data_IF_928558714086
#
_entry.id   IF_928558714086
#
_cell.length_a   1.000
_cell.length_b   1.000
_cell.length_c   1.000
_cell.angle_alpha   90.00
_cell.angle_beta   90.00
_cell.angle_gamma   90.00
#
_symmetry.space_group_name_H-M   'P 1'
#
loop_
_entity.id
_entity.type
_entity.pdbx_description
1 polymer ?
#
# COMPACT_ATOMS: atom_id res chain seq x y z
N UNK A 1 37.85 12.85 43.04
CA UNK A 1 36.94 12.17 42.68
C UNK A 1 37.66 11.39 41.75
N UNK A 2 37.92 9.56 41.79
CA UNK A 2 38.73 8.85 41.13
C UNK A 2 38.54 9.24 39.91
N UNK A 3 39.20 9.04 38.98
CA UNK A 3 38.82 9.10 37.22
C UNK A 3 37.94 7.57 36.70
N UNK A 4 38.35 7.15 37.12
CA UNK A 4 37.69 4.99 37.05
C UNK A 4 36.02 5.46 37.61
N UNK A 5 35.69 6.18 38.48
CA UNK A 5 34.61 6.28 38.91
C UNK A 5 33.41 7.22 38.27
N UNK A 6 34.26 8.39 37.33
CA UNK A 6 33.54 9.11 36.00
C UNK A 6 33.34 8.24 35.33
N UNK A 7 34.23 7.21 34.49
CA UNK A 7 34.20 6.65 33.85
C UNK A 7 33.45 5.31 33.77
N UNK A 8 33.36 4.43 34.67
CA UNK A 8 32.09 3.62 34.88
C UNK A 8 30.68 4.03 34.90
N UNK A 9 30.31 5.58 35.78
CA UNK A 9 29.57 5.94 35.51
C UNK A 9 28.80 6.37 34.13
N UNK A 10 29.84 7.11 33.13
CA UNK A 10 29.98 7.54 31.90
C UNK A 10 29.39 6.43 31.16
N UNK A 11 30.11 4.94 31.21
CA UNK A 11 29.37 3.81 30.71
C UNK A 11 28.21 3.22 31.46
N UNK A 12 27.74 3.10 32.08
CA UNK A 12 26.35 3.33 32.65
C UNK A 12 25.07 4.02 31.65
N UNK A 13 25.44 5.01 31.92
CA UNK A 13 24.97 6.37 31.39
C UNK A 13 24.74 5.80 29.72
N UNK A 14 25.83 5.93 29.02
CA UNK A 14 25.98 5.03 27.90
C UNK A 14 25.18 3.98 27.07
N UNK A 15 25.36 2.85 28.26
CA UNK A 15 24.05 1.38 28.11
C UNK A 15 22.95 1.84 28.18
N UNK A 16 22.65 2.63 29.63
CA UNK A 16 20.76 3.27 29.65
C UNK A 16 20.66 3.69 27.91
N UNK A 17 21.54 4.80 27.67
CA UNK A 17 20.99 5.53 26.49
C UNK A 17 21.03 4.66 25.26
N UNK A 18 21.63 3.87 25.27
CA UNK A 18 21.89 2.76 24.13
C UNK A 18 20.64 1.53 24.31
N UNK A 19 19.84 1.27 25.32
CA UNK A 19 18.62 0.58 25.76
C UNK A 19 17.67 1.10 25.37
N UNK A 20 17.84 2.61 25.39
CA UNK A 20 16.65 3.80 25.47
C UNK A 20 16.46 3.75 23.62
N UNK A 21 17.84 4.15 23.26
CA UNK A 21 17.26 4.15 21.57
C UNK A 21 17.17 2.75 20.90
N UNK A 22 17.23 1.57 21.68
CA UNK A 22 16.35 0.16 20.97
C UNK A 22 15.11 0.20 21.24
N UNK A 23 14.62 0.50 22.63
CA UNK A 23 13.10 0.61 22.60
C UNK A 23 12.77 1.96 21.82
N UNK A 24 13.02 2.82 21.85
CA UNK A 24 12.52 3.54 20.45
C UNK A 24 12.46 2.84 18.98
N UNK A 25 13.70 2.36 18.92
CA UNK A 25 13.53 1.97 17.60
C UNK A 25 12.34 0.56 17.47
N UNK A 26 11.99 -0.30 18.43
CA UNK A 26 11.21 -1.08 18.57
C UNK A 26 10.26 -0.67 18.73
N UNK A 27 9.75 0.67 19.27
CA UNK A 27 8.30 1.12 19.83
C UNK A 27 7.81 1.42 17.81
N UNK A 28 9.03 2.20 17.30
CA UNK A 28 8.67 3.02 15.99
C UNK A 28 7.89 1.84 15.08
N UNK A 29 9.49 0.56 15.34
CA UNK A 29 8.67 -0.49 14.30
C UNK A 29 7.72 -1.09 14.24
N UNK A 30 7.13 -1.20 15.55
CA UNK A 30 6.25 -1.56 15.80
C UNK A 30 4.75 -1.02 15.30
N UNK A 31 4.72 0.73 15.64
CA UNK A 31 3.49 1.33 15.32
C UNK A 31 3.74 1.82 13.90
N UNK A 32 5.20 1.51 13.00
CA UNK A 32 5.43 1.80 11.70
C UNK A 32 4.51 0.32 11.58
N UNK A 33 4.44 -1.02 12.11
CA UNK A 33 3.78 -1.92 11.61
C UNK A 33 2.25 -1.71 11.42
N UNK A 34 1.90 -1.18 12.59
CA UNK A 34 0.69 -0.70 12.27
C UNK A 34 -0.52 0.41 11.97
N UNK A 35 0.80 1.15 11.38
CA UNK A 35 -0.06 2.08 10.25
C UNK A 35 0.54 1.74 8.66
N UNK A 36 1.39 0.61 8.23
CA UNK A 36 1.84 0.14 7.25
C UNK A 36 0.19 -0.98 6.63
N UNK A 37 -0.34 -1.16 7.76
CA UNK A 37 -1.29 -2.01 7.21
C UNK A 37 -2.52 -0.91 7.06
N UNK A 38 -3.00 -0.09 7.59
CA UNK A 38 -3.86 0.93 7.40
C UNK A 38 -3.87 1.67 5.60
N UNK A 39 -2.51 2.21 5.96
CA UNK A 39 -1.44 2.69 4.92
C UNK A 39 -1.98 2.13 3.43
N UNK A 40 -1.63 0.79 3.98
CA UNK A 40 -2.15 -0.26 2.15
C UNK A 40 -3.23 -0.02 2.08
N UNK A 41 -4.43 -0.30 3.19
CA UNK A 41 -5.55 -0.60 2.67
C UNK A 41 -6.38 1.01 2.14
N UNK A 42 -5.95 2.08 2.41
CA UNK A 42 -6.12 2.95 1.66
C UNK A 42 -6.20 3.50 0.79
N UNK A 43 -4.56 3.29 0.95
CA UNK A 43 -3.65 3.29 -0.85
C UNK A 43 -4.10 2.63 -2.28
N UNK A 44 -4.88 1.00 -1.87
CA UNK A 44 -5.40 0.51 -2.53
C UNK A 44 -7.07 0.96 -2.96
N UNK A 45 -7.61 1.54 -1.99
CA UNK A 45 -8.90 2.18 -1.85
C UNK A 45 -8.60 3.23 -2.98
N UNK A 46 -7.96 4.16 -2.36
CA UNK A 46 -7.90 5.10 -3.04
C UNK A 46 -7.55 5.60 -4.40
N UNK A 47 -6.58 4.50 -5.02
CA UNK A 47 -6.21 3.78 -6.55
C UNK A 47 -7.46 3.54 -6.78
N UNK A 48 -8.32 2.71 -6.65
CA UNK A 48 -9.41 1.89 -7.12
C UNK A 48 -10.51 3.00 -7.37
N UNK A 49 -10.60 4.00 -6.20
CA UNK A 49 -11.59 5.34 -6.55
C UNK A 49 -10.90 5.98 -7.49
N UNK A 50 -10.07 6.38 -7.80
CA UNK A 50 -9.18 7.19 -9.25
C UNK A 50 -9.69 6.53 -10.08
N UNK A 51 -9.15 5.02 -10.67
CA UNK A 51 -9.75 4.12 -11.50
C UNK A 51 -10.88 4.17 -12.00
N UNK A 52 -12.38 3.87 -11.07
CA UNK A 52 -13.87 3.96 -11.25
C UNK A 52 -13.70 5.16 -11.91
N UNK A 53 -13.42 6.27 -11.05
CA UNK A 53 -14.09 7.93 -11.78
C UNK A 53 -13.10 7.47 -13.26
N UNK A 54 -11.83 7.51 -13.11
CA UNK A 54 -11.51 7.66 -14.58
C UNK A 54 -12.02 6.71 -15.55
N UNK A 55 -12.98 5.49 -15.47
CA UNK A 55 -13.36 4.51 -16.22
C UNK A 55 -15.36 5.43 -16.56
N UNK A 56 -15.79 6.00 -15.43
CA UNK A 56 -16.90 6.87 -15.70
C UNK A 56 -16.67 7.98 -16.49
N UNK A 57 -15.44 8.41 -16.24
CA UNK A 57 -15.46 9.71 -17.28
C UNK A 57 -14.46 10.07 -18.65
N UNK A 58 -14.05 8.41 -18.99
CA UNK A 58 -13.69 8.37 -20.13
C UNK A 58 -14.01 7.42 -21.38
N UNK A 59 -15.28 7.97 -21.94
CA UNK A 59 -16.13 6.95 -22.90
C UNK A 59 -14.81 6.21 -23.94
N UNK A 60 -13.88 6.78 -24.05
CA UNK A 60 -12.90 5.77 -24.95
C UNK A 60 -12.51 4.59 -24.22
N UNK A 61 -12.00 4.81 -22.94
CA UNK A 61 -11.94 3.44 -21.64
C UNK A 61 -13.30 2.57 -21.54
N UNK A 62 -14.18 3.33 -21.60
CA UNK A 62 -15.51 2.36 -21.60
C UNK A 62 -16.02 1.35 -23.24
N UNK A 63 -15.78 2.23 -23.88
CA UNK A 63 -15.60 2.00 -25.58
C UNK A 63 -14.85 0.70 -26.10
N UNK A 64 -13.78 0.72 -25.10
CA UNK A 64 -12.47 -0.21 -25.43
C UNK A 64 -12.78 -1.29 -24.51
N UNK A 65 -13.78 -1.29 -23.50
CA UNK A 65 -13.72 -2.31 -22.54
C UNK A 65 -15.16 -3.16 -22.95
N UNK A 66 -15.79 -2.26 -23.33
CA UNK A 66 -16.65 -3.24 -24.56
C UNK A 66 -16.46 -3.94 -25.44
N UNK A 67 -15.35 -3.45 -26.26
CA UNK A 67 -15.26 -3.52 -27.34
C UNK A 67 -14.03 -4.85 -26.95
N UNK A 68 -13.44 -5.13 -26.54
CA UNK A 68 -12.05 -6.00 -26.04
C UNK A 68 -13.27 -7.02 -24.80
N UNK A 69 -14.42 -6.40 -24.48
CA UNK A 69 -15.07 -7.92 -24.13
C UNK A 69 -16.00 -8.41 -25.64
N UNK A 70 -16.07 -8.17 -26.58
CA UNK A 70 -16.86 -8.79 -27.51
C UNK A 70 -16.14 -9.08 -28.70
N UNK A 71 -15.10 -8.60 -28.94
CA UNK A 71 -13.70 -8.89 -29.77
C UNK A 71 -12.56 -8.69 -29.36
N UNK A 72 -11.68 -9.60 -28.74
CA UNK A 72 -10.81 -9.24 -27.79
C UNK A 72 -9.34 -9.26 -28.71
N UNK A 73 -10.03 -9.67 -30.32
CA UNK A 73 -8.84 -10.47 -31.36
C UNK A 73 -8.63 -8.97 -31.98
N UNK A 74 -9.69 -8.12 -32.31
CA UNK A 74 -9.49 -6.94 -33.14
C UNK A 74 -8.65 -5.84 -32.13
N UNK A 75 -8.40 -5.70 -31.11
CA UNK A 75 -7.44 -4.86 -30.48
C UNK A 75 -6.09 -4.65 -30.67
N UNK A 76 -5.30 -3.49 -30.85
CA UNK A 76 -4.12 -3.56 -31.05
C UNK A 76 -2.90 -3.88 -29.66
N UNK A 77 -2.24 -4.38 -29.76
CA UNK A 77 -1.22 -4.86 -29.02
C UNK A 77 -0.72 -3.79 -27.57
N UNK A 78 -1.21 -2.63 -27.75
CA UNK A 78 -1.11 -1.21 -26.85
C UNK A 78 -2.61 -1.45 -25.87
N UNK A 79 -4.24 -1.79 -26.97
CA UNK A 79 -5.23 -1.74 -26.26
C UNK A 79 -5.42 -3.45 -25.70
N UNK A 80 -5.22 -4.18 -25.81
CA UNK A 80 -5.00 -5.42 -24.92
C UNK A 80 -4.35 -5.55 -23.54
N UNK A 81 -3.09 -4.52 -23.70
CA UNK A 81 -2.51 -4.45 -22.59
C UNK A 81 -3.57 -3.49 -21.79
N UNK A 82 -4.07 -2.04 -22.25
CA UNK A 82 -4.98 -1.55 -21.66
C UNK A 82 -6.55 -1.86 -21.18
N UNK A 83 -7.01 -3.00 -21.75
CA UNK A 83 -7.72 -3.94 -21.21
C UNK A 83 -7.35 -4.81 -20.65
N UNK A 84 -6.31 -5.35 -20.29
CA UNK A 84 -6.02 -6.12 -19.13
C UNK A 84 -5.75 -5.42 -18.22
N UNK A 85 -5.45 -4.37 -18.34
CA UNK A 85 -5.28 -3.52 -16.54
C UNK A 85 -6.63 -3.48 -16.11
N UNK A 86 -7.70 -2.92 -17.10
CA UNK A 86 -9.17 -2.53 -16.29
C UNK A 86 -9.35 -3.61 -16.34
N UNK A 87 -9.48 -4.86 -16.94
CA UNK A 87 -10.03 -6.03 -16.41
C UNK A 87 -9.87 -6.43 -15.14
N UNK A 88 -8.75 -6.38 -14.95
CA UNK A 88 -7.67 -7.03 -13.19
C UNK A 88 -8.32 -5.78 -12.42
N UNK A 89 -8.34 -4.58 -12.43
CA UNK A 89 -8.47 -3.62 -11.75
C UNK A 89 -10.14 -3.78 -11.61
N UNK A 90 -11.38 -3.99 -12.20
CA UNK A 90 -12.64 -4.58 -11.84
C UNK A 90 -12.43 -5.90 -11.41
N UNK A 91 -11.64 -6.80 -11.63
CA UNK A 91 -11.65 -8.00 -10.60
C UNK A 91 -11.41 -8.33 -9.66
N UNK A 92 -10.29 -7.21 -9.17
CA UNK A 92 -9.78 -7.03 -7.50
C UNK A 92 -10.61 -6.13 -7.29
N UNK A 93 -11.46 -5.07 -7.47
CA UNK A 93 -12.86 -4.29 -6.80
C UNK A 93 -13.65 -5.15 -6.56
N UNK A 94 -14.44 -6.44 -7.32
CA UNK A 94 -15.25 -7.05 -7.20
C UNK A 94 -14.28 -7.74 -6.40
N UNK A 95 -13.81 -8.62 -6.21
CA UNK A 95 -12.88 -9.49 -4.98
C UNK A 95 -13.18 -8.55 -3.43
N UNK A 96 -12.78 -7.66 -3.33
CA UNK A 96 -12.43 -6.86 -2.66
C UNK A 96 -14.32 -6.68 -1.57
N UNK A 97 -15.23 -5.65 -2.49
CA UNK A 97 -16.26 -6.19 -2.32
C UNK A 97 -17.02 -7.26 -1.74
N UNK A 98 -16.81 -8.39 -1.93
CA UNK A 98 -17.02 -9.29 -1.25
C UNK A 98 -16.96 -9.85 0.49
N UNK A 99 -15.17 -9.29 0.74
CA UNK A 99 -15.43 -9.29 1.82
C UNK A 99 -16.19 -7.86 2.67
N UNK A 100 -16.58 -6.97 2.01
CA UNK A 100 -17.36 -6.06 3.10
C UNK A 100 -19.13 -6.58 3.08
N UNK A 101 -19.33 -7.50 2.18
CA UNK A 101 -20.44 -8.23 2.45
C UNK A 101 -21.14 -9.76 3.95
N UNK A 102 -19.57 -9.78 4.34
CA UNK A 102 -19.79 -10.55 5.39
C UNK A 102 -19.39 -10.25 6.68
N UNK A 103 -19.25 -8.98 6.61
CA UNK A 103 -18.79 -8.02 8.26
C UNK A 103 -20.48 -7.56 8.81
#
# INVERSE_FOLDING_TARGET
MDWEQVAITAQIITGIATLGVAVFLASQLRLQHRDSQKDITMRIQSRLDTYRSAMGKDRELSDLFIRGQVDYQSLDQKEKQQFFWLATGMMTSWMNMGEYEDS
#
